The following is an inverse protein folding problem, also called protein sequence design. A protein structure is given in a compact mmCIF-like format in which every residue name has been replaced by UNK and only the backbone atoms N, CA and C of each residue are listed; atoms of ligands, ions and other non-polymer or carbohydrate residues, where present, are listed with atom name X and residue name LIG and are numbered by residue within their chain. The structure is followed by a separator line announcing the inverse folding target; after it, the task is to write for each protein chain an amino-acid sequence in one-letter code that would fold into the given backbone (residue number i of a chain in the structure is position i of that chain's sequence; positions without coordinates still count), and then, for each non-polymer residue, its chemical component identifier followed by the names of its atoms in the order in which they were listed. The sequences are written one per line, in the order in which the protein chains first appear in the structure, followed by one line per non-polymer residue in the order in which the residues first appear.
data_IF_810871565529
#
_entry.id   IF_810871565529
#
_cell.length_a   1.000
_cell.length_b   1.000
_cell.length_c   1.000
_cell.angle_alpha   90.00
_cell.angle_beta   90.00
_cell.angle_gamma   90.00
#
_symmetry.space_group_name_H-M   'P 1'
#
loop_
_entity.id
_entity.type
_entity.pdbx_description
1 polymer ?
#
# COMPACT_ATOMS: atom_id res chain seq x y z
N UNK A 1 -1.92 -19.07 -27.19
CA UNK A 1 -3.13 -18.41 -25.72
C UNK A 1 -2.94 -16.80 -25.46
N UNK A 2 -3.82 -15.97 -25.42
CA UNK A 2 -3.00 -14.63 -24.72
C UNK A 2 -3.18 -15.41 -23.08
N UNK A 3 -2.01 -14.75 -22.38
CA UNK A 3 -2.05 -14.26 -20.71
C UNK A 3 -3.38 -13.11 -20.55
N UNK A 4 -4.16 -13.82 -19.67
CA UNK A 4 -5.33 -12.71 -18.90
C UNK A 4 -4.99 -12.53 -17.71
N UNK A 5 -5.08 -11.57 -17.19
CA UNK A 5 -5.74 -10.77 -15.52
C UNK A 5 -4.00 -11.55 -15.23
N UNK A 6 -3.20 -10.68 -15.90
CA UNK A 6 -1.74 -11.42 -15.08
C UNK A 6 -1.73 -10.28 -13.69
N UNK A 7 -1.22 -10.82 -12.69
CA UNK A 7 -0.86 -10.42 -11.28
C UNK A 7 -0.09 -10.99 -10.51
N UNK A 8 -0.62 -10.31 -9.03
CA UNK A 8 0.23 -11.07 -7.60
C UNK A 8 -0.99 -12.28 -7.53
N UNK A 9 -0.46 -13.41 -7.92
CA UNK A 9 -1.06 -14.97 -7.05
C UNK A 9 -0.95 -15.05 -5.91
N UNK A 10 0.42 -14.64 -5.30
CA UNK A 10 0.76 -15.32 -3.71
C UNK A 10 1.84 -13.99 -3.38
N UNK A 11 1.73 -13.63 -1.91
CA UNK A 11 2.43 -13.27 -1.52
C UNK A 11 3.14 -13.35 -0.04
N UNK A 12 4.28 -12.75 0.12
CA UNK A 12 4.33 -13.05 1.80
C UNK A 12 5.40 -11.94 2.24
N UNK A 13 5.54 -12.02 4.10
CA UNK A 13 6.29 -10.49 4.29
C UNK A 13 6.89 -11.22 5.64
N UNK A 14 8.03 -10.71 5.43
CA UNK A 14 8.90 -10.74 6.55
C UNK A 14 9.25 -9.35 7.18
N UNK A 15 9.43 -9.09 8.36
CA UNK A 15 9.99 -7.99 8.98
C UNK A 15 11.04 -8.56 10.51
N UNK A 16 12.29 -7.63 11.01
CA UNK A 16 12.71 -8.55 12.25
C UNK A 16 11.60 -8.99 13.53
N UNK A 17 12.18 -9.33 14.17
CA UNK A 17 10.94 -9.35 15.38
C UNK A 17 11.21 -8.37 16.43
N UNK A 18 12.95 -7.85 16.20
CA UNK A 18 13.31 -6.61 17.32
C UNK A 18 12.96 -5.44 16.71
N UNK A 19 11.90 -4.90 17.67
CA UNK A 19 11.42 -3.50 17.94
C UNK A 19 11.24 -2.54 18.98
N UNK A 20 11.27 -1.17 18.62
CA UNK A 20 10.79 -0.43 19.83
C UNK A 20 9.65 0.57 20.10
N UNK A 21 9.37 0.38 21.14
CA UNK A 21 7.44 0.92 21.16
C UNK A 21 8.12 2.56 20.89
N UNK A 22 7.18 3.64 20.33
CA UNK A 22 7.00 4.83 20.18
C UNK A 22 6.76 5.74 20.75
N UNK A 23 5.94 5.14 22.10
CA UNK A 23 5.91 5.94 23.32
C UNK A 23 7.21 5.96 24.24
N UNK A 24 8.18 4.56 24.50
CA UNK A 24 9.18 4.89 25.28
C UNK A 24 10.16 5.59 24.03
N UNK A 25 10.37 5.67 22.87
CA UNK A 25 11.51 6.28 22.07
C UNK A 25 11.24 7.98 22.45
N UNK A 26 9.84 7.87 22.46
CA UNK A 26 9.51 10.13 22.63
C UNK A 26 9.78 9.99 24.11
N UNK A 27 9.40 9.45 25.00
CA UNK A 27 10.30 9.34 26.65
C UNK A 27 12.25 9.67 26.81
N UNK A 28 12.71 8.80 25.80
CA UNK A 28 14.05 8.54 25.39
C UNK A 28 14.72 9.65 24.87
N UNK A 29 13.94 10.24 23.96
CA UNK A 29 14.10 11.34 22.94
C UNK A 29 14.02 12.74 23.76
N UNK A 30 13.45 12.87 24.47
CA UNK A 30 12.75 14.03 25.17
C UNK A 30 11.72 14.83 24.69
N UNK A 31 10.92 13.91 23.35
CA UNK A 31 10.18 14.15 23.08
C UNK A 31 8.70 14.81 23.76
N UNK A 32 7.89 15.43 23.33
CA UNK A 32 6.52 15.69 23.84
C UNK A 32 5.74 14.19 23.54
N UNK A 33 4.98 14.13 24.83
CA UNK A 33 3.73 12.86 24.76
C UNK A 33 3.18 13.18 23.03
N UNK A 34 2.83 12.11 22.43
CA UNK A 34 1.84 12.38 21.62
C UNK A 34 2.66 12.60 20.02
N UNK A 35 4.32 12.77 19.63
CA UNK A 35 4.69 13.34 18.88
C UNK A 35 5.26 12.77 17.79
N UNK A 36 5.60 10.92 18.29
CA UNK A 36 5.53 9.87 17.09
C UNK A 36 4.21 9.61 17.36
N UNK A 37 3.71 8.69 18.30
CA UNK A 37 2.67 8.26 18.33
C UNK A 37 0.50 8.72 17.89
N UNK A 38 0.96 10.25 18.11
CA UNK A 38 -0.08 11.02 17.43
C UNK A 38 0.30 11.84 15.84
N UNK A 39 1.51 12.68 16.21
CA UNK A 39 2.11 13.58 15.22
C UNK A 39 2.25 12.45 14.01
N UNK A 40 3.15 11.43 14.26
CA UNK A 40 3.91 10.47 13.19
C UNK A 40 2.29 9.60 13.06
N UNK A 41 1.78 9.23 13.53
CA UNK A 41 0.73 7.85 14.09
C UNK A 41 1.34 6.60 13.91
N UNK A 42 2.27 6.77 14.61
CA UNK A 42 3.55 5.08 14.85
C UNK A 42 3.41 4.83 16.22
N UNK A 43 3.28 2.64 16.87
CA UNK A 43 3.05 2.72 17.72
C UNK A 43 4.61 2.29 17.86
N UNK A 44 4.82 1.10 17.03
CA UNK A 44 6.09 0.91 17.00
C UNK A 44 6.91 0.40 15.54
N UNK A 45 8.24 1.02 15.74
CA UNK A 45 9.56 0.44 14.77
C UNK A 45 10.38 -0.56 14.89
N UNK A 46 10.33 -1.71 14.01
CA UNK A 46 10.94 -2.51 14.10
C UNK A 46 12.03 -2.16 12.97
N UNK A 47 13.33 -2.92 13.53
CA UNK A 47 14.52 -2.67 13.55
C UNK A 47 15.75 -3.64 12.50
N UNK A 48 16.67 -3.83 12.01
CA UNK A 48 17.48 -5.16 12.02
C UNK A 48 19.04 -4.94 13.22
N UNK A 49 18.93 -5.87 13.41
CA UNK A 49 19.90 -6.16 14.35
C UNK A 49 21.19 -6.27 13.82
N UNK A 50 22.33 -6.60 14.20
CA UNK A 50 23.51 -6.98 13.76
C UNK A 50 23.43 -8.55 13.17
N UNK A 51 22.52 -9.47 12.80
CA UNK A 51 22.46 -10.36 12.94
C UNK A 51 21.85 -10.33 11.23
N UNK A 52 20.71 -9.44 10.68
CA UNK A 52 19.42 -9.14 10.24
C UNK A 52 20.10 -7.87 9.17
N UNK A 53 20.01 -8.12 7.66
CA UNK A 53 20.05 -7.30 6.45
C UNK A 53 19.03 -7.50 5.54
N UNK A 54 19.25 -6.39 4.81
CA UNK A 54 18.53 -6.76 3.43
C UNK A 54 18.78 -8.17 2.79
N UNK A 55 19.52 -8.85 2.27
CA UNK A 55 19.64 -10.27 1.61
C UNK A 55 19.09 -11.44 3.06
N UNK A 56 19.17 -11.14 4.02
CA UNK A 56 18.90 -12.26 4.86
C UNK A 56 17.14 -12.27 4.86
N UNK A 57 16.82 -11.03 5.15
CA UNK A 57 15.25 -10.87 5.12
C UNK A 57 14.75 -11.54 3.69
N UNK A 58 15.47 -10.98 2.61
CA UNK A 58 15.13 -11.61 1.56
C UNK A 58 14.79 -13.19 1.63
N UNK A 59 16.19 -13.04 1.60
CA UNK A 59 16.21 -15.17 1.50
C UNK A 59 14.97 -15.81 2.46
N UNK A 60 15.41 -15.23 3.23
CA UNK A 60 13.77 -15.50 4.38
C UNK A 60 12.55 -15.47 3.62
N UNK A 61 12.17 -14.14 3.08
CA UNK A 61 10.85 -14.08 2.67
C UNK A 61 10.32 -15.08 1.38
N UNK A 62 11.78 -15.12 0.91
CA UNK A 62 11.39 -16.02 -0.66
C UNK A 62 11.30 -17.16 -0.79
N UNK A 63 12.19 -17.85 0.44
CA UNK A 63 12.06 -19.30 0.79
C UNK A 63 10.46 -19.61 1.66
N UNK A 64 10.52 -18.71 2.51
CA UNK A 64 8.77 -18.44 2.70
C UNK A 64 7.71 -18.48 1.89
N UNK A 65 7.36 -17.83 0.90
CA UNK A 65 6.58 -18.01 0.11
C UNK A 65 6.64 -19.14 -0.79
N UNK A 66 7.71 -19.44 -1.53
CA UNK A 66 7.80 -21.27 -2.12
C UNK A 66 7.41 -22.41 -1.10
N UNK A 67 7.78 -21.88 0.74
CA UNK A 67 7.65 -22.91 1.28
C UNK A 67 5.65 -23.10 1.17
N UNK A 68 5.48 -21.97 1.61
CA UNK A 68 3.98 -22.07 2.07
C UNK A 68 3.11 -22.36 1.05
N UNK A 69 3.49 -21.87 -0.32
CA UNK A 69 2.90 -21.80 -1.72
C UNK A 69 3.01 -23.25 -2.13
N UNK A 70 3.91 -23.65 -1.71
CA UNK A 70 4.52 -24.84 -2.77
C UNK A 70 4.56 -24.67 -4.04
N UNK A 71 5.40 -23.59 -4.42
CA UNK A 71 6.35 -23.52 -5.63
C UNK A 71 7.25 -24.07 -5.91
N UNK A 72 7.71 -24.72 -7.15
CA UNK A 72 8.81 -25.44 -7.82
C UNK A 72 9.60 -24.08 -8.04
N UNK A 73 10.79 -23.79 -7.06
CA UNK A 73 11.91 -23.18 -7.55
C UNK A 73 12.07 -23.31 -9.19
N UNK A 74 11.74 -24.13 -9.81
CA UNK A 74 12.65 -24.60 -11.08
C UNK A 74 11.20 -23.98 -12.16
N UNK A 75 10.29 -23.69 -11.71
CA UNK A 75 8.90 -22.49 -12.10
C UNK A 75 9.44 -20.96 -12.38
N UNK A 76 10.47 -20.37 -11.40
CA UNK A 76 10.82 -19.65 -11.49
C UNK A 76 11.34 -18.82 -12.66
N UNK A 77 10.88 -18.21 -13.91
CA UNK A 77 11.38 -17.53 -15.07
C UNK A 77 12.14 -15.85 -15.06
N UNK A 78 11.93 -15.34 -14.10
CA UNK A 78 12.24 -13.90 -13.61
C UNK A 78 12.09 -14.00 -12.44
N UNK A 79 13.25 -13.18 -12.12
CA UNK A 79 13.52 -12.55 -10.46
C UNK A 79 13.69 -11.15 -10.34
N UNK A 80 13.11 -10.30 -9.99
CA UNK A 80 13.40 -9.11 -9.85
C UNK A 80 13.92 -8.69 -8.27
N UNK A 81 14.64 -7.40 -8.00
CA UNK A 81 14.43 -7.10 -6.88
C UNK A 81 14.32 -5.37 -6.50
N UNK A 82 13.36 -5.18 -5.90
CA UNK A 82 13.26 -3.21 -5.49
C UNK A 82 14.32 -3.16 -4.03
N UNK A 83 15.01 -2.06 -4.35
CA UNK A 83 15.57 -1.65 -3.16
C UNK A 83 16.04 -0.28 -3.37
N UNK A 84 16.37 0.48 -2.40
CA UNK A 84 17.51 1.78 -1.78
C UNK A 84 18.65 1.01 -0.72
N UNK A 85 18.44 0.03 -0.18
CA UNK A 85 19.73 -0.64 0.84
C UNK A 85 20.55 -0.51 0.20
N UNK A 86 21.87 -0.04 -0.83
CA UNK A 86 22.96 -0.36 -1.31
C UNK A 86 23.79 -1.48 -0.43
N UNK A 87 23.90 -2.88 -0.70
CA UNK A 87 25.37 -3.47 0.28
C UNK A 87 26.50 -3.48 -1.02
N UNK A 88 26.43 -3.58 -2.45
CA UNK A 88 27.12 -3.59 -3.46
C UNK A 88 27.21 -2.45 -4.31
N UNK A 89 27.82 -1.64 -4.82
CA UNK A 89 27.78 -0.51 -5.66
C UNK A 89 27.64 -1.09 -7.29
N UNK A 90 28.04 -2.66 -7.63
CA UNK A 90 27.78 -3.53 -8.84
C UNK A 90 27.04 -4.89 -8.65
N UNK A 91 27.15 -5.67 -7.50
CA UNK A 91 26.88 -6.93 -7.47
C UNK A 91 25.34 -7.03 -6.82
N UNK A 92 24.60 -7.37 -7.81
CA UNK A 92 22.66 -6.63 -7.35
C UNK A 92 22.47 -7.63 -6.14
N UNK A 93 21.42 -7.65 -5.08
CA UNK A 93 20.61 -8.39 -4.20
C UNK A 93 19.96 -9.44 -5.62
N UNK A 94 19.39 -9.53 -6.48
CA UNK A 94 19.16 -10.34 -7.06
C UNK A 94 20.73 -11.77 -7.07
N UNK A 95 21.55 -11.79 -7.41
CA UNK A 95 22.56 -12.31 -7.50
C UNK A 95 22.91 -13.08 -6.20
N UNK A 96 22.43 -12.05 -4.86
CA UNK A 96 22.51 -13.44 -4.19
C UNK A 96 21.51 -14.13 -3.18
N UNK A 97 19.94 -14.06 -3.89
CA UNK A 97 19.13 -14.76 -4.35
C UNK A 97 19.13 -15.86 -4.67
N UNK A 98 19.88 -15.61 -6.20
CA UNK A 98 20.59 -17.02 -6.84
C UNK A 98 20.37 -17.95 -6.46
N UNK A 99 21.27 -18.18 -5.02
CA UNK A 99 21.46 -19.30 -4.34
C UNK A 99 20.26 -20.00 -3.98
N UNK A 100 19.26 -19.64 -3.91
CA UNK A 100 18.01 -20.80 -3.29
C UNK A 100 17.64 -21.53 -5.08
N UNK A 101 18.32 -21.18 -5.91
CA UNK A 101 17.67 -21.59 -7.23
C UNK A 101 18.90 -22.36 -7.88
N UNK A 102 19.77 -21.85 -7.85
CA UNK A 102 21.40 -23.08 -7.94
C UNK A 102 21.36 -24.31 -7.48
N UNK A 103 20.51 -24.59 -6.10
CA UNK A 103 20.14 -25.65 -5.39
C UNK A 103 19.44 -26.88 -6.39
N UNK A 104 18.58 -26.12 -7.07
CA UNK A 104 17.77 -27.15 -7.76
C UNK A 104 18.06 -26.93 -9.13
N UNK A 105 19.28 -26.60 -9.68
CA UNK A 105 19.92 -26.12 -10.76
C UNK A 105 19.05 -25.37 -11.95
N UNK A 106 18.45 -23.70 -11.18
CA UNK A 106 17.34 -23.36 -12.17
C UNK A 106 18.35 -22.14 -12.12
N UNK A 107 19.40 -21.68 -13.05
CA UNK A 107 20.20 -20.66 -13.75
C UNK A 107 19.72 -19.50 -14.42
N UNK A 108 18.39 -19.96 -15.19
CA UNK A 108 17.78 -19.06 -16.43
C UNK A 108 17.17 -18.53 -15.99
N UNK A 109 17.46 -17.22 -15.27
CA UNK A 109 16.25 -16.43 -14.37
C UNK A 109 16.69 -14.75 -14.48
N UNK A 110 15.97 -14.33 -15.57
CA UNK A 110 15.95 -13.09 -16.40
C UNK A 110 15.82 -12.08 -14.96
N UNK A 111 15.82 -10.95 -15.03
CA UNK A 111 15.69 -9.93 -13.53
C UNK A 111 17.45 -9.89 -12.90
N UNK A 112 17.37 -8.34 -12.25
CA UNK A 112 18.29 -7.23 -11.45
C UNK A 112 17.23 -6.47 -10.74
N UNK A 113 18.12 -5.83 -9.87
CA UNK A 113 17.59 -5.03 -8.81
C UNK A 113 17.29 -3.61 -9.92
N UNK A 114 16.22 -3.21 -9.33
CA UNK A 114 15.66 -1.77 -9.85
C UNK A 114 15.72 -0.32 -8.34
N UNK A 115 15.85 0.32 -8.77
CA UNK A 115 16.04 1.40 -7.50
C UNK A 115 15.52 2.98 -8.09
N UNK A 116 15.07 3.65 -7.17
CA UNK A 116 14.84 4.85 -7.17
C UNK A 116 13.96 5.01 -5.74
N UNK A 117 14.36 5.50 -4.53
CA UNK A 117 14.43 5.14 -3.25
C UNK A 117 13.14 4.31 -3.19
N UNK A 118 11.77 4.07 -2.73
CA UNK A 118 10.69 3.79 -2.07
C UNK A 118 10.53 2.89 -3.48
N UNK A 119 10.69 3.28 -4.50
CA UNK A 119 9.75 3.11 -5.97
C UNK A 119 10.24 2.10 -6.33
N UNK A 120 11.50 1.35 -6.20
CA UNK A 120 11.89 0.61 -7.09
C UNK A 120 11.09 -0.83 -6.96
N UNK A 121 10.63 -1.29 -5.41
CA UNK A 121 9.65 -2.38 -6.03
C UNK A 121 8.36 -2.57 -6.74
N UNK A 122 7.69 -1.37 -6.77
CA UNK A 122 6.96 -0.77 -7.98
C UNK A 122 7.16 -1.20 -9.26
N UNK A 123 8.93 -0.64 -9.38
CA UNK A 123 9.20 -0.47 -10.46
C UNK A 123 9.46 -2.00 -11.32
N UNK A 124 10.04 -3.24 -10.28
CA UNK A 124 10.37 -4.56 -10.27
C UNK A 124 8.89 -5.38 -10.65
N UNK A 125 8.24 -4.29 -10.21
CA UNK A 125 6.55 -5.28 -9.74
C UNK A 125 6.02 -5.03 -11.77
N UNK A 126 6.41 -4.14 -11.87
CA UNK A 126 5.67 -3.25 -13.01
C UNK A 126 6.59 -4.16 -14.29
N UNK A 127 7.69 -4.21 -14.23
CA UNK A 127 8.51 -5.71 -15.28
C UNK A 127 8.30 -6.59 -14.81
N UNK A 128 8.02 -6.80 -14.27
CA UNK A 128 7.65 -8.69 -13.80
C UNK A 128 6.40 -8.51 -14.70
N UNK A 129 5.47 -7.80 -14.53
CA UNK A 129 3.56 -8.01 -15.24
C UNK A 129 3.94 -8.11 -16.61
N UNK A 130 5.29 -6.88 -17.29
CA UNK A 130 5.29 -6.81 -18.58
C UNK A 130 5.80 -8.03 -19.10
N UNK A 131 7.28 -8.28 -18.50
CA UNK A 131 7.81 -9.88 -18.78
C UNK A 131 6.77 -11.00 -19.47
N UNK A 132 5.90 -10.68 -17.64
CA UNK A 132 4.76 -12.01 -18.39
C UNK A 132 3.58 -12.21 -19.66
N UNK A 133 3.43 -10.60 -19.43
CA UNK A 133 2.47 -10.39 -20.96
C UNK A 133 3.48 -10.18 -21.91
N UNK A 134 4.56 -10.37 -22.33
CA UNK A 134 5.49 -10.37 -23.30
C UNK A 134 5.53 -11.33 -24.43
N UNK A 135 6.35 -11.38 -25.66
CA UNK A 135 6.35 -12.18 -26.72
C UNK A 135 7.34 -12.74 -26.15
N UNK A 136 8.71 -12.74 -24.95
CA UNK A 136 9.64 -13.35 -24.35
C UNK A 136 8.71 -14.10 -23.46
N UNK A 137 8.15 -14.25 -23.16
CA UNK A 137 7.26 -14.94 -21.87
C UNK A 137 7.66 -16.35 -22.10
N UNK A 138 8.22 -17.09 -20.84
CA UNK A 138 8.30 -18.96 -21.34
C UNK A 138 7.75 -19.61 -20.33
N UNK A 139 6.38 -19.19 -20.29
CA UNK A 139 5.55 -19.75 -18.89
C UNK A 139 5.82 -19.93 -17.34
N UNK A 140 6.59 -19.52 -17.13
CA UNK A 140 7.24 -19.53 -16.16
C UNK A 140 6.59 -18.16 -14.86
N UNK A 141 6.75 -18.43 -14.03
CA UNK A 141 6.28 -17.64 -12.98
C UNK A 141 7.22 -16.60 -12.98
N UNK A 142 6.93 -14.70 -12.67
CA UNK A 142 8.02 -13.85 -12.31
C UNK A 142 7.79 -13.88 -10.58
N UNK A 143 9.37 -13.32 -9.78
CA UNK A 143 9.35 -13.26 -8.50
C UNK A 143 9.95 -12.35 -8.25
N UNK A 144 8.42 -11.29 -7.56
CA UNK A 144 9.48 -9.92 -7.21
C UNK A 144 9.79 -9.98 -6.16
N UNK A 145 10.65 -8.97 -5.45
CA UNK A 145 11.04 -8.58 -4.25
C UNK A 145 11.31 -7.28 -3.41
N UNK A 146 10.81 -6.92 -2.63
CA UNK A 146 11.09 -5.86 -1.91
C UNK A 146 11.31 -5.39 -0.60
N UNK A 147 12.47 -5.31 -0.81
CA UNK A 147 13.68 -5.35 0.32
C UNK A 147 14.35 -3.71 0.17
N UNK A 148 14.02 -3.15 1.87
CA UNK A 148 14.85 -2.30 2.66
C UNK A 148 15.05 -2.40 4.30
N UNK A 149 16.17 -1.57 4.64
CA UNK A 149 16.15 -1.46 6.23
C UNK A 149 16.57 0.35 6.10
N UNK A 150 15.55 1.13 6.41
CA UNK A 150 15.63 2.63 6.74
C UNK A 150 16.26 2.78 8.34
N UNK A 151 17.52 3.15 7.96
CA UNK A 151 18.06 3.59 9.28
C UNK A 151 18.95 5.19 8.58
N UNK A 152 18.37 6.11 9.93
CA UNK A 152 18.61 7.33 10.30
C UNK A 152 19.68 7.59 11.15
N UNK A 153 20.14 8.57 11.23
CA UNK A 153 21.31 9.49 12.19
C UNK A 153 20.20 9.37 13.50
N UNK A 154 20.96 10.09 14.62
CA UNK A 154 20.13 11.22 15.43
C UNK A 154 18.80 11.88 14.48
N UNK A 155 18.27 12.23 15.32
CA UNK A 155 17.76 13.40 14.80
C UNK A 155 16.45 12.96 14.61
N UNK A 156 15.31 13.93 13.94
CA UNK A 156 13.66 14.08 14.05
C UNK A 156 13.54 12.85 12.78
N UNK A 157 14.34 12.46 11.93
CA UNK A 157 14.02 11.17 11.31
C UNK A 157 14.19 9.84 11.61
N UNK A 158 15.04 9.32 13.01
CA UNK A 158 15.02 8.73 13.42
C UNK A 158 13.69 7.77 13.64
N UNK A 159 12.86 8.32 14.36
CA UNK A 159 11.44 7.56 14.83
C UNK A 159 10.44 7.21 13.21
N UNK A 160 11.40 7.41 11.88
CA UNK A 160 10.24 7.08 10.72
C UNK A 160 11.59 5.78 10.08
N UNK A 161 12.58 5.16 10.91
CA UNK A 161 12.59 4.35 10.56
C UNK A 161 12.24 2.89 10.25
N UNK A 162 12.48 1.76 9.81
CA UNK A 162 11.88 0.10 9.76
C UNK A 162 12.53 -0.47 8.62
N UNK A 163 12.24 -1.93 8.96
CA UNK A 163 13.09 -2.76 8.11
C UNK A 163 11.80 -4.07 7.48
N UNK A 164 11.90 -4.26 6.38
CA UNK A 164 10.64 -5.46 5.86
C UNK A 164 11.43 -6.27 4.63
N UNK A 165 11.02 -7.19 4.02
CA UNK A 165 10.93 -7.89 2.94
C UNK A 165 9.93 -8.09 2.58
N UNK A 166 9.08 -8.10 1.22
CA UNK A 166 8.53 -8.49 0.72
C UNK A 166 8.47 -9.50 -0.44
N UNK A 167 7.84 -10.54 -1.07
CA UNK A 167 7.85 -11.16 -2.30
C UNK A 167 6.93 -11.72 -2.53
N UNK A 168 6.47 -11.13 -3.99
CA UNK A 168 5.28 -11.38 -4.42
C UNK A 168 5.15 -12.41 -5.89
N UNK A 169 4.86 -13.22 -6.02
CA UNK A 169 4.44 -13.91 -7.20
C UNK A 169 3.44 -13.49 -8.28
N UNK A 170 3.90 -13.63 -9.77
CA UNK A 170 3.32 -12.80 -10.69
C UNK A 170 3.32 -13.91 -11.69
N UNK A 171 1.67 -13.93 -12.47
CA UNK A 171 1.72 -14.76 -13.41
C UNK A 171 -0.17 -14.53 -13.96
N UNK A 172 -0.62 -15.31 -14.80
CA UNK A 172 -1.79 -15.43 -15.65
C UNK A 172 -2.61 -15.50 -14.11
N UNK A 173 -4.00 -15.14 -14.30
CA UNK A 173 -5.27 -16.16 -13.64
C UNK A 173 -4.68 -15.22 -12.08
N UNK A 174 -4.78 -13.95 -12.09
CA UNK A 174 -4.17 -13.80 -10.51
C UNK A 174 -5.38 -13.41 -9.89
N UNK A 175 -5.46 -13.59 -8.40
CA UNK A 175 -6.54 -13.30 -7.60
C UNK A 175 -6.20 -11.23 -7.45
N UNK A 176 -5.07 -11.06 -7.74
CA UNK A 176 -5.10 -9.42 -7.36
C UNK A 176 -4.86 -9.11 -9.25
N UNK A 177 -5.34 -8.84 -10.33
CA UNK A 177 -5.11 -8.66 -11.74
C UNK A 177 -5.04 -7.42 -11.70
N UNK A 178 -4.08 -6.52 -12.67
CA UNK A 178 -3.46 -5.45 -12.84
C UNK A 178 -4.44 -4.87 -13.95
N UNK A 179 -5.04 -3.80 -13.67
CA UNK A 179 -5.53 -2.82 -14.83
C UNK A 179 -4.80 -2.41 -15.48
N UNK A 180 -4.28 -2.99 -16.58
CA UNK A 180 -3.18 -2.42 -17.28
C UNK A 180 -3.04 -1.08 -17.83
N UNK A 181 -4.10 -0.31 -18.27
CA UNK A 181 -4.57 0.46 -18.88
C UNK A 181 -5.07 1.92 -17.57
N UNK A 182 -5.07 1.33 -16.62
CA UNK A 182 -5.51 2.18 -15.26
C UNK A 182 -4.18 2.84 -14.76
N UNK A 183 -3.33 4.01 -15.06
CA UNK A 183 -2.32 4.38 -14.17
C UNK A 183 -2.02 5.80 -13.97
N UNK A 184 -1.61 6.09 -12.96
CA UNK A 184 -0.56 7.57 -13.66
C UNK A 184 0.73 7.70 -12.99
N UNK A 185 1.74 8.10 -13.81
CA UNK A 185 2.84 7.80 -13.12
C UNK A 185 3.33 9.67 -13.25
N UNK A 186 3.89 9.87 -12.42
CA UNK A 186 4.96 11.41 -11.97
C UNK A 186 5.88 11.04 -11.78
N UNK A 187 7.20 11.81 -12.50
CA UNK A 187 8.72 11.07 -12.55
C UNK A 187 9.16 13.08 -12.76
N UNK A 188 9.97 13.53 -11.68
CA UNK A 188 10.58 14.89 -11.68
C UNK A 188 12.32 14.96 -11.08
N UNK A 189 12.81 15.97 -11.37
CA UNK A 189 13.94 16.00 -10.44
C UNK A 189 14.54 16.84 -9.74
N UNK A 190 14.35 16.33 -8.70
CA UNK A 190 14.10 17.25 -7.53
C UNK A 190 15.15 16.56 -6.33
N UNK A 191 16.02 17.28 -5.14
CA UNK A 191 16.53 17.18 -3.99
C UNK A 191 15.57 17.28 -2.89
N UNK A 192 14.85 16.26 -2.56
CA UNK A 192 13.79 16.15 -1.47
C UNK A 192 14.84 15.02 -0.84
N UNK A 193 14.78 14.21 -1.15
CA UNK A 193 15.20 13.24 -0.14
C UNK A 193 16.53 12.34 -0.85
N UNK A 194 17.37 12.20 -0.69
CA UNK A 194 18.55 11.36 -1.86
C UNK A 194 19.54 10.86 -0.13
N UNK A 195 20.74 9.98 -1.17
CA UNK A 195 21.64 9.36 -0.40
C UNK A 195 23.09 9.88 -1.14
N UNK A 196 23.36 10.92 -0.60
CA UNK A 196 24.82 11.40 -1.93
C UNK A 196 26.35 10.68 -0.98
N UNK A 197 26.11 10.77 0.01
CA UNK A 197 27.54 10.08 1.02
C UNK A 197 27.51 8.46 0.62
N UNK A 198 28.52 8.18 0.16
CA UNK A 198 28.43 5.95 -0.51
C UNK A 198 28.81 5.59 1.17
N UNK A 199 29.36 6.74 2.05
CA UNK A 199 29.87 5.98 3.04
C UNK A 199 29.30 5.63 4.14
N UNK A 200 28.27 6.09 4.11
CA UNK A 200 26.62 6.28 5.01
C UNK A 200 25.91 5.59 4.37
N UNK A 201 24.46 5.04 5.62
CA UNK A 201 23.40 4.54 5.08
C UNK A 201 22.27 6.23 5.04
N UNK A 202 22.97 7.64 6.02
CA UNK A 202 21.96 8.15 6.14
C UNK A 202 21.64 9.30 5.08
N UNK A 203 20.54 9.16 4.61
CA UNK A 203 19.79 10.26 3.50
C UNK A 203 20.15 11.85 4.08
N UNK A 204 20.48 12.97 3.01
CA UNK A 204 20.39 13.84 3.13
C UNK A 204 18.84 13.79 3.05
N UNK A 205 17.88 14.82 3.88
CA UNK A 205 16.35 15.08 3.67
C UNK A 205 15.92 17.00 3.89
N UNK A 206 15.32 17.52 2.82
CA UNK A 206 14.46 18.18 3.60
C UNK A 206 13.33 17.80 3.64
N UNK A 207 12.65 17.72 5.00
CA UNK A 207 11.38 17.44 5.07
C UNK A 207 10.44 18.30 4.62
N UNK A 208 10.46 19.62 4.21
CA UNK A 208 9.30 20.67 3.79
C UNK A 208 9.40 20.43 2.44
N UNK A 209 10.38 20.15 1.32
CA UNK A 209 10.57 19.78 0.13
C UNK A 209 9.45 18.31 0.03
N UNK A 210 10.18 17.36 1.01
CA UNK A 210 9.75 16.25 0.51
C UNK A 210 8.46 15.70 0.87
N UNK A 211 7.55 16.56 1.35
CA UNK A 211 5.76 16.61 2.01
C UNK A 211 5.33 17.52 0.65
N UNK A 212 6.51 17.98 -0.04
CA UNK A 212 5.81 19.13 -1.05
C UNK A 212 5.42 18.26 -2.23
N UNK A 213 7.09 17.74 -2.60
CA UNK A 213 7.15 16.64 -3.73
C UNK A 213 6.17 15.79 -3.75
N UNK A 214 6.19 14.92 -2.60
CA UNK A 214 5.15 13.57 -2.37
C UNK A 214 3.60 13.99 -2.88
N UNK A 215 3.23 15.33 -2.27
CA UNK A 215 1.47 15.49 -3.18
C UNK A 215 1.69 16.02 -4.06
N UNK A 216 2.52 16.60 -4.94
CA UNK A 216 2.61 17.02 -6.34
C UNK A 216 2.73 15.96 -7.49
N UNK A 217 3.22 14.95 -6.85
CA UNK A 217 3.85 13.43 -7.58
C UNK A 217 2.18 13.49 -7.40
N UNK A 218 1.28 12.78 -6.02
CA UNK A 218 0.26 12.36 -5.82
C UNK A 218 -0.84 12.81 -6.67
N UNK A 219 -1.17 14.18 -6.79
CA UNK A 219 -1.73 14.89 -7.44
C UNK A 219 -1.78 14.71 -9.13
N UNK A 220 -0.27 14.58 -9.59
CA UNK A 220 -0.51 14.60 -11.08
C UNK A 220 -0.78 13.18 -11.59
N UNK A 221 -0.19 12.27 -10.67
CA UNK A 221 -0.86 10.75 -10.92
C UNK A 221 -1.98 10.24 -10.60
N UNK A 222 -2.92 10.99 -9.92
CA UNK A 222 -4.38 10.77 -9.81
C UNK A 222 -5.14 11.73 -10.68
N UNK A 223 -4.29 12.45 -11.49
CA UNK A 223 -4.91 13.32 -12.61
C UNK A 223 -4.57 12.51 -13.73
N UNK A 224 -3.58 11.83 -13.81
CA UNK A 224 -3.59 11.26 -15.00
C UNK A 224 -4.03 9.74 -15.41
N UNK A 225 -4.49 9.54 -13.93
CA UNK A 225 -5.42 7.89 -13.33
C UNK A 225 -6.37 8.32 -14.39
N UNK A 226 -7.13 9.40 -13.36
CA UNK A 226 -8.76 9.51 -13.67
C UNK A 226 -8.53 10.25 -15.49
N UNK A 227 -8.02 10.96 -15.99
CA UNK A 227 -8.13 11.19 -17.46
C UNK A 227 -8.01 10.36 -18.20
N UNK A 228 -7.42 8.89 -17.59
CA UNK A 228 -7.34 7.40 -18.41
C UNK A 228 -8.68 6.71 -18.19
N UNK A 229 -9.17 6.97 -17.24
CA UNK A 229 -10.53 6.03 -16.32
C UNK A 229 -11.83 6.58 -17.38
N UNK A 230 -11.67 8.29 -17.40
CA UNK A 230 -12.83 8.76 -17.95
C UNK A 230 -12.54 8.77 -19.59
N UNK A 231 -11.48 8.58 -20.10
CA UNK A 231 -10.96 8.22 -21.56
C UNK A 231 -11.74 6.96 -21.93
N UNK A 232 -11.39 5.92 -21.14
CA UNK A 232 -11.97 4.29 -21.81
C UNK A 232 -13.74 4.10 -21.09
N UNK A 233 -14.13 4.57 -19.56
CA UNK A 233 -15.51 4.17 -19.49
C UNK A 233 -16.31 5.15 -19.58
N UNK A 234 -16.05 6.39 -20.01
CA UNK A 234 -16.46 7.38 -20.73
C UNK A 234 -17.32 7.96 -19.24
N UNK A 235 -16.75 7.35 -17.73
CA UNK A 235 -17.58 7.80 -16.50
C UNK A 235 -16.46 8.70 -16.06
N UNK A 236 -16.64 9.69 -15.09
CA UNK A 236 -16.05 10.62 -14.53
C UNK A 236 -15.34 9.62 -13.39
N UNK A 237 -14.11 9.60 -12.99
CA UNK A 237 -13.39 9.04 -12.02
C UNK A 237 -13.48 9.95 -10.56
N UNK A 238 -13.75 9.46 -9.39
CA UNK A 238 -13.41 9.95 -8.26
C UNK A 238 -13.49 8.55 -6.86
N UNK A 239 -12.82 9.15 -6.03
CA UNK A 239 -13.00 8.30 -5.02
C UNK A 239 -13.83 7.46 -4.37
N UNK A 240 -15.06 7.70 -4.68
CA UNK A 240 -15.88 6.47 -4.49
C UNK A 240 -16.51 5.52 -5.45
N UNK A 241 -15.37 5.43 -6.22
CA UNK A 241 -14.59 4.48 -7.62
C UNK A 241 -14.20 3.46 -7.03
N UNK A 242 -12.99 3.79 -5.55
CA UNK A 242 -12.44 2.38 -5.52
C UNK A 242 -12.83 2.52 -4.01
N UNK A 243 -12.81 0.83 -3.76
CA UNK A 243 -13.26 0.64 -2.18
C UNK A 243 -11.92 0.37 -1.58
N UNK A 244 -10.78 0.49 -1.96
CA UNK A 244 -9.28 0.77 -1.09
C UNK A 244 -8.47 1.74 -1.68
N UNK A 245 -7.69 2.31 -1.16
CA UNK A 245 -6.84 3.38 -1.68
C UNK A 245 -5.95 3.17 -0.73
N UNK A 246 -4.58 2.37 -1.18
CA UNK A 246 -3.16 1.96 -0.60
C UNK A 246 -1.94 2.95 -1.20
N UNK A 247 -1.40 3.26 -0.02
CA UNK A 247 -0.42 4.17 -0.15
C UNK A 247 0.73 3.68 0.18
N UNK A 248 2.28 4.30 -0.31
CA UNK A 248 3.34 4.18 0.23
C UNK A 248 3.41 4.72 1.45
N UNK A 249 3.77 4.29 2.90
CA UNK A 249 3.43 4.69 4.13
C UNK A 249 4.69 4.53 5.37
N UNK A 250 5.30 5.82 4.85
CA UNK A 250 6.40 5.72 5.73
C UNK A 250 6.33 6.42 6.74
N UNK A 251 4.83 7.11 7.20
CA UNK A 251 4.48 7.10 8.26
C UNK A 251 2.93 7.32 8.29
N UNK A 252 1.91 6.91 9.32
CA UNK A 252 0.79 6.69 8.99
C UNK A 252 0.15 8.43 8.65
N UNK A 253 0.85 9.54 9.30
CA UNK A 253 -0.22 10.97 9.49
C UNK A 253 0.06 11.29 7.87
N UNK A 254 1.49 10.67 6.95
CA UNK A 254 1.32 11.00 5.41
C UNK A 254 -0.13 10.29 4.59
N UNK A 255 -0.42 9.05 5.08
CA UNK A 255 -1.15 8.35 4.65
C UNK A 255 -2.42 8.84 5.08
N UNK A 256 -2.87 9.53 5.61
CA UNK A 256 -4.01 10.33 6.15
C UNK A 256 -3.93 11.62 5.29
N UNK A 257 -3.10 12.44 5.32
CA UNK A 257 -3.14 13.66 4.49
C UNK A 257 -3.12 12.86 2.73
N UNK A 258 -2.59 12.11 2.58
CA UNK A 258 -2.57 11.50 1.06
C UNK A 258 -3.97 11.24 0.60
N UNK A 259 -4.89 10.73 1.68
CA UNK A 259 -6.27 10.47 0.96
C UNK A 259 -7.33 11.59 1.41
N UNK A 260 -6.69 12.73 2.08
CA UNK A 260 -7.82 13.52 2.26
C UNK A 260 -7.01 14.70 1.32
N UNK A 261 -6.00 14.51 0.93
CA UNK A 261 -5.59 15.44 -0.34
C UNK A 261 -6.40 14.85 -1.84
N UNK A 262 -6.66 13.44 -1.84
CA UNK A 262 -7.02 12.93 -3.15
C UNK A 262 -9.09 13.27 -3.55
N UNK A 263 -9.58 13.13 -1.91
CA UNK A 263 -10.89 13.64 -1.21
C UNK A 263 -10.91 15.25 -2.19
N UNK A 264 -9.87 16.33 -1.94
CA UNK A 264 -10.11 17.73 -2.04
C UNK A 264 -9.47 17.68 -3.92
N UNK A 265 -8.94 16.94 -4.46
CA UNK A 265 -8.64 16.56 -6.17
C UNK A 265 -10.01 16.53 -6.82
N UNK A 266 -10.65 15.75 -6.09
CA UNK A 266 -12.18 15.56 -6.36
C UNK A 266 -12.84 16.82 -6.12
N UNK A 267 -13.02 17.17 -5.07
CA UNK A 267 -13.88 18.75 -5.02
C UNK A 267 -13.73 19.90 -6.39
N UNK A 268 -12.33 19.56 -6.78
CA UNK A 268 -11.60 20.62 -7.53
C UNK A 268 -11.89 20.58 -8.98
N UNK A 269 -12.27 18.64 -8.63
CA UNK A 269 -12.75 18.65 -10.28
C UNK A 269 -13.78 18.34 -10.62
N UNK A 270 -14.99 18.08 -9.33
CA UNK A 270 -16.18 18.10 -9.47
C UNK A 270 -17.02 17.99 -7.93
N UNK A 271 -17.17 19.67 -7.77
CA UNK A 271 -17.95 19.57 -6.39
C UNK A 271 -18.81 18.83 -6.22
N UNK A 272 -20.02 18.13 -6.70
CA UNK A 272 -20.84 17.15 -6.91
C UNK A 272 -20.64 15.99 -6.36
N UNK A 273 -18.86 15.69 -6.81
CA UNK A 273 -18.71 13.97 -6.28
C UNK A 273 -18.33 13.86 -4.98
N UNK A 274 -18.46 15.46 -4.16
CA UNK A 274 -18.39 15.24 -2.26
C UNK A 274 -19.16 15.54 -1.63
N UNK A 275 -19.34 15.02 -0.72
CA UNK A 275 -20.86 15.08 0.25
C UNK A 275 -20.72 16.83 0.44
N UNK A 276 -21.97 17.27 0.73
CA UNK A 276 -22.44 18.73 0.62
C UNK A 276 -21.75 19.89 1.93
N UNK A 277 -21.55 19.29 3.18
CA UNK A 277 -21.17 19.71 4.41
C UNK A 277 -19.74 19.45 3.94
N UNK A 278 -19.16 18.68 2.72
CA UNK A 278 -17.65 18.94 2.31
C UNK A 278 -17.39 20.14 1.81
N UNK A 279 -18.32 20.08 1.07
CA UNK A 279 -18.12 21.69 0.05
C UNK A 279 -18.17 23.19 0.60
N UNK A 280 -18.71 22.84 1.10
CA UNK A 280 -19.24 24.45 2.69
C UNK A 280 -17.82 24.44 3.24
N UNK A 281 -17.03 23.48 3.70
CA UNK A 281 -15.64 23.61 4.06
C UNK A 281 -14.87 23.75 3.44
N UNK A 282 -14.45 23.20 2.60
CA UNK A 282 -13.31 23.09 1.36
C UNK A 282 -13.60 24.44 0.26
N UNK A 283 -14.97 25.34 0.36
CA UNK A 283 -15.21 26.24 -0.69
C UNK A 283 -13.54 27.36 -0.48
N UNK A 284 -13.34 27.90 0.77
CA UNK A 284 -12.36 28.91 1.25
C UNK A 284 -11.04 28.60 0.84
N UNK A 285 -10.73 26.61 0.17
CA UNK A 285 -9.73 26.84 -0.45
C UNK A 285 -9.22 26.46 -1.71
N UNK A 286 -10.53 26.68 -2.79
CA UNK A 286 -10.98 26.46 -3.77
C UNK A 286 -10.00 27.13 -4.82
N UNK A 287 -9.70 28.20 -4.25
CA UNK A 287 -8.81 29.30 -5.02
C UNK A 287 -7.34 29.55 -4.97
N UNK A 288 -7.07 28.43 -3.84
CA UNK A 288 -5.91 28.23 -3.39
C UNK A 288 -4.55 27.57 -4.72
N UNK A 289 -3.43 28.42 -5.22
CA UNK A 289 -2.68 27.91 -6.15
C UNK A 289 -1.81 26.10 -5.86
N UNK A 290 -1.25 25.43 -6.55
CA UNK A 290 -1.43 24.29 -5.64
C UNK A 290 0.10 24.21 -5.05
N UNK A 291 0.90 25.56 -4.68
CA UNK A 291 2.41 25.34 -4.12
C UNK A 291 1.20 26.12 -2.69
N UNK A 292 0.39 26.91 -2.55
CA UNK A 292 -0.32 27.57 -1.48
C UNK A 292 -1.21 26.65 -0.69
N UNK A 293 -1.94 25.53 -1.39
CA UNK A 293 -2.42 24.23 -1.20
C UNK A 293 -1.39 23.25 -0.33
N UNK A 294 -0.09 22.96 -1.15
CA UNK A 294 0.55 22.13 -0.65
C UNK A 294 1.33 22.41 1.03
N UNK A 295 1.27 23.91 1.01
CA UNK A 295 1.48 24.08 2.61
C UNK A 295 0.77 24.53 3.26
N UNK A 296 -0.50 24.45 3.16
CA UNK A 296 -1.62 25.51 4.21
C UNK A 296 -1.97 24.22 5.06
N UNK A 297 -1.59 24.40 6.11
CA UNK A 297 -1.94 23.64 7.54
C UNK A 297 -3.00 23.37 7.97
N UNK A 298 -3.72 24.77 7.30
CA UNK A 298 -5.52 24.73 7.88
C UNK A 298 -6.30 23.86 6.78
N UNK A 299 -5.85 23.10 5.31
CA UNK A 299 -6.17 22.63 4.40
C UNK A 299 -5.68 20.92 5.14
N UNK A 300 -4.51 21.01 5.94
CA UNK A 300 -3.84 19.90 6.26
C UNK A 300 -5.00 18.62 7.30
N UNK A 301 -5.61 19.69 8.31
CA UNK A 301 -6.54 19.48 9.28
C UNK A 301 -7.51 19.26 8.85
N UNK A 302 -7.75 19.10 7.56
CA UNK A 302 -8.79 18.56 6.88
C UNK A 302 -9.04 17.37 6.41
N UNK A 303 -9.24 16.36 7.53
CA UNK A 303 -9.31 14.70 6.88
C UNK A 303 -11.13 14.66 7.00
N UNK A 304 -11.66 14.41 5.90
CA UNK A 304 -13.19 14.32 6.20
C UNK A 304 -13.72 13.59 7.66
N UNK A 305 -14.34 13.89 8.59
CA UNK A 305 -14.28 13.37 9.98
C UNK A 305 -14.81 11.94 9.51
N UNK A 306 -15.59 11.51 9.20
CA UNK A 306 -15.86 10.06 8.55
C UNK A 306 -14.98 9.58 8.07
N UNK A 307 -14.10 9.89 7.54
CA UNK A 307 -12.89 8.81 6.95
C UNK A 307 -12.09 8.57 8.25
N UNK A 308 -11.78 9.80 9.29
CA UNK A 308 -10.71 9.63 10.19
C UNK A 308 -11.17 9.06 11.18
N UNK A 309 -12.97 9.25 11.41
CA UNK A 309 -13.37 8.13 12.63
C UNK A 309 -13.28 6.67 11.91
N UNK A 310 -13.98 6.37 10.64
CA UNK A 310 -13.72 5.14 9.79
C UNK A 310 -12.34 4.59 10.06
N UNK A 311 -11.11 4.91 9.82
CA UNK A 311 -10.14 4.40 10.11
C UNK A 311 -9.94 4.06 11.59
N UNK A 312 -10.00 4.83 12.10
CA UNK A 312 -9.88 4.53 13.77
C UNK A 312 -10.88 3.40 14.00
N UNK A 313 -12.18 3.63 13.62
CA UNK A 313 -12.89 2.24 14.02
C UNK A 313 -12.07 0.84 13.08
N UNK A 314 -11.64 0.81 12.06
CA UNK A 314 -11.09 0.02 11.79
C UNK A 314 -9.42 -0.68 12.20
N UNK A 315 -8.99 0.57 12.41
CA UNK A 315 -7.84 0.14 13.90
C UNK A 315 -8.22 -0.56 14.44
N UNK A 316 -9.12 -0.14 15.93
CA UNK A 316 -9.90 -1.16 16.69
C UNK A 316 -10.73 -2.08 16.68
N UNK A 317 -11.26 -2.39 15.39
CA UNK A 317 -11.56 -3.98 14.77
C UNK A 317 -10.19 -4.69 13.81
N UNK A 318 -8.92 -4.45 13.78
CA UNK A 318 -8.37 -5.11 13.51
C UNK A 318 -7.31 -6.06 14.33
N UNK A 319 -7.58 -7.36 14.51
CA UNK A 319 -7.40 -8.35 15.96
C UNK A 319 -8.30 -8.29 16.42
N UNK A 320 -9.22 -7.54 16.61
CA UNK A 320 -10.43 -7.87 17.81
C UNK A 320 -11.39 -9.10 17.57
N UNK A 321 -11.85 -9.24 18.10
CA UNK A 321 -13.50 -10.35 18.94
C UNK A 321 -14.36 -9.76 19.01
N UNK A 322 -15.51 -10.54 19.90
CA UNK A 322 -16.82 -9.66 19.82
C UNK A 322 -16.87 -8.67 19.35
N UNK A 323 -17.80 -8.50 18.01
CA UNK A 323 -18.02 -6.97 17.82
C UNK A 323 -19.16 -7.75 16.70
N UNK A 324 -20.06 -6.73 16.28
CA UNK A 324 -20.91 -6.13 15.26
C UNK A 324 -20.32 -5.99 14.66
N UNK A 325 -20.52 -5.55 12.85
CA UNK A 325 -20.27 -4.12 12.24
C UNK A 325 -21.73 -3.34 12.10
N UNK A 326 -21.14 -2.56 11.69
CA UNK A 326 -22.81 -1.60 11.15
C UNK A 326 -23.08 -2.04 10.46
N UNK A 327 -24.97 -2.12 10.67
CA UNK A 327 -25.38 -3.03 9.23
C UNK A 327 -26.27 -1.99 8.20
N UNK A 328 -25.33 -0.56 8.32
CA UNK A 328 -25.72 0.29 6.89
C UNK A 328 -24.70 0.07 5.75
N UNK A 329 -25.28 -0.72 4.84
CA UNK A 329 -25.13 -1.46 3.56
C UNK A 329 -25.14 -0.35 2.36
N UNK A 330 -25.90 0.82 2.48
CA UNK A 330 -26.28 1.96 1.27
C UNK A 330 -25.19 2.30 -0.03
N UNK A 331 -24.13 2.01 0.81
CA UNK A 331 -23.07 2.15 0.03
C UNK A 331 -22.49 1.20 -0.89
N UNK A 332 -22.84 0.04 -0.54
CA UNK A 332 -22.44 -1.18 -1.00
C UNK A 332 -23.59 -1.81 -2.84
N UNK A 333 -22.81 -2.06 -3.56
CA UNK A 333 -23.64 -2.76 -5.00
C UNK A 333 -24.69 -3.35 -4.08
N UNK A 334 -25.51 -3.75 -5.00
CA UNK A 334 -25.90 -5.11 -4.34
C UNK A 334 -25.29 -6.23 -5.16
N UNK A 335 -25.13 -7.56 -4.06
CA UNK A 335 -24.60 -8.82 -4.49
C UNK A 335 -23.42 -8.79 -3.92
N UNK A 336 -23.14 -7.87 -3.31
CA UNK A 336 -21.91 -7.52 -1.83
C UNK A 336 -21.76 -8.15 -1.03
N UNK A 337 -20.87 -9.01 -0.97
CA UNK A 337 -20.83 -9.70 0.46
C UNK A 337 -19.92 -8.72 1.71
N UNK A 338 -21.13 -8.98 3.01
CA UNK A 338 -20.08 -7.53 4.19
C UNK A 338 -19.87 -8.48 5.25
N UNK A 339 -19.18 -7.94 6.11
CA UNK A 339 -18.97 -8.74 7.08
C UNK A 339 -20.20 -8.07 8.16
N UNK A 340 -20.87 -9.44 9.15
CA UNK A 340 -21.65 -8.54 10.00
C UNK A 340 -21.85 -8.74 11.13
N UNK A 341 -20.17 -9.49 11.69
CA UNK A 341 -19.86 -9.76 12.91
C UNK A 341 -18.51 -10.55 13.13
N UNK A 342 -17.68 -10.99 14.05
CA UNK A 342 -16.51 -11.46 14.66
C UNK A 342 -16.84 -12.56 16.10
N UNK A 343 -17.26 -13.17 16.13
CA UNK A 343 -17.41 -13.78 17.55
C UNK A 343 -16.50 -13.83 18.49
N UNK A 344 -16.48 -14.35 19.59
CA UNK A 344 -15.32 -14.98 21.11
C UNK A 344 -14.36 -15.66 20.39
N UNK A 345 -14.69 -16.17 19.43
CA UNK A 345 -13.42 -17.60 18.57
C UNK A 345 -13.14 -16.85 17.30
N UNK A 346 -13.34 -15.64 17.51
CA UNK A 346 -12.43 -15.13 15.97
C UNK A 346 -13.14 -15.72 14.54
N UNK A 347 -14.13 -15.92 14.41
CA UNK A 347 -15.07 -16.53 13.65
C UNK A 347 -15.49 -15.28 12.96
N UNK A 348 -15.70 -15.12 11.72
CA UNK A 348 -16.24 -14.25 10.86
C UNK A 348 -17.62 -14.64 10.46
N UNK A 349 -18.24 -13.69 10.47
CA UNK A 349 -19.91 -14.27 9.53
C UNK A 349 -19.77 -12.94 8.85
N UNK A 350 -20.62 -13.69 7.29
CA UNK A 350 -20.46 -12.51 6.41
C UNK A 350 -22.47 -12.91 5.94
N UNK A 351 -22.87 -11.74 5.34
CA UNK A 351 -24.33 -11.73 4.84
C UNK A 351 -23.77 -11.02 3.14
N UNK A 352 -25.25 -10.85 2.16
CA UNK A 352 -25.16 -10.05 0.79
C UNK A 352 -25.91 -9.12 0.69
N UNK A 353 -25.93 -8.16 0.24
CA UNK A 353 -26.72 -7.38 -0.05
C UNK A 353 -27.46 -7.49 -1.02
N UNK A 354 -28.96 -7.23 -0.70
CA UNK A 354 -30.13 -7.64 -1.47
C UNK A 354 -30.19 -7.10 -2.63
N UNK A 355 -30.95 -7.51 -3.70
CA UNK A 355 -31.69 -6.58 -4.89
C UNK A 355 -32.08 -4.87 -4.90
N UNK A 356 -33.15 -5.80 -4.11
CA UNK A 356 -34.37 -4.34 -3.53
C UNK A 356 -34.71 -3.44 -2.47
N UNK A 357 -33.18 -3.40 -1.48
CA UNK A 357 -33.23 -2.61 -0.25
C UNK A 357 -33.75 -1.32 -0.61
N UNK A 358 -33.74 -0.65 -1.48
CA UNK A 358 -33.95 1.05 -1.92
C UNK A 358 -35.65 1.90 -1.87
N UNK A 359 -36.36 1.24 -1.14
CA UNK A 359 -37.42 2.06 -1.01
C UNK A 359 -37.99 1.76 0.48
N UNK A 360 -38.36 2.70 0.74
CA UNK A 360 -39.05 3.43 2.29
C UNK A 360 -40.47 2.29 2.51
N UNK A 361 -40.80 2.11 3.26
CA UNK A 361 -41.58 1.82 4.18
C UNK A 361 -42.59 0.64 4.12
N UNK A 362 -43.01 -0.29 5.04
CA UNK A 362 -44.69 -0.82 5.33
C UNK A 362 -44.24 -1.96 4.76
N UNK A 363 -44.48 -3.37 5.26
CA UNK A 363 -45.30 -3.98 5.70
C UNK A 363 -44.80 -5.46 5.38
N UNK A 364 -44.88 -6.03 7.06
CA UNK A 364 -44.55 -7.27 7.58
C UNK A 364 -44.83 -8.41 6.56
N UNK A 365 -44.06 -9.13 6.35
CA UNK A 365 -44.01 -10.48 5.93
C UNK A 365 -42.74 -11.64 6.41
N UNK A 366 -42.87 -12.75 7.14
CA UNK A 366 -42.03 -13.83 7.82
C UNK A 366 -41.62 -14.52 6.94
N UNK A 367 -40.31 -15.06 6.58
CA UNK A 367 -39.76 -15.97 5.96
C UNK A 367 -38.63 -16.28 6.71
N UNK A 368 -38.69 -17.96 7.61
CA UNK A 368 -37.37 -18.32 7.97
C UNK A 368 -36.46 -18.68 6.55
N UNK A 369 -35.16 -18.21 7.17
CA UNK A 369 -33.76 -19.27 6.60
C UNK A 369 -32.77 -19.24 8.01
N UNK A 370 -32.37 -20.47 7.50
CA UNK A 370 -31.55 -20.86 9.35
C UNK A 370 -29.55 -20.85 8.30
N UNK A 371 -28.84 -20.51 9.24
CA UNK A 371 -27.68 -20.19 9.23
C UNK A 371 -26.88 -21.19 8.42
N UNK A 372 -25.93 -21.46 7.33
CA UNK A 372 -25.31 -22.70 6.88
C UNK A 372 -24.06 -22.41 7.81
N UNK A 373 -23.60 -22.96 8.55
CA UNK A 373 -22.23 -23.58 8.96
C UNK A 373 -21.14 -24.39 8.12
N UNK A 374 -20.01 -23.66 7.32
CA UNK A 374 -19.00 -24.35 6.96
C UNK A 374 -18.19 -24.89 7.75
N UNK A 375 -18.11 -26.15 8.25
CA UNK A 375 -17.30 -26.91 9.31
C UNK A 375 -16.12 -27.31 8.76
N UNK A 376 -14.98 -27.47 9.00
CA UNK A 376 -13.51 -28.32 9.13
C UNK A 376 -12.54 -27.28 8.04
#
# INVERSE_FOLDING_TARGET
MGCKDVGILAMDIYFPPTCVHQEALEAHDGASKGKYTIGLGQDCMAFCTELEDVISMSLTVVTSLLKKYQVDPKLIGRLEVGSETVIDKSKSIKTWLMQIFEEYGNTDIEGVDSTNACYGGTAALLNCVNWVESNSWDGRYGLVVCTDSAVYAEGPARPTGGAAAIAMLIGPNAPISFESKFRGTHMAHVYDFYKPDLASEYPVVDGKLSQTCYLMALDSCYRRYCSKYEKLEGLQFSMSNGDYFVFHSPYNKLVQKSFARLYFNDFLRNCSSVENDSIEKLQPFANLTGDESYQSRDLEKFAPEKFVKTLKLMEHRYGAKDFETTKDTSLLSPGTFYLTKVDSMYRRFYNKKGEDDDVTSGTSINSNNAPLANGH
#
